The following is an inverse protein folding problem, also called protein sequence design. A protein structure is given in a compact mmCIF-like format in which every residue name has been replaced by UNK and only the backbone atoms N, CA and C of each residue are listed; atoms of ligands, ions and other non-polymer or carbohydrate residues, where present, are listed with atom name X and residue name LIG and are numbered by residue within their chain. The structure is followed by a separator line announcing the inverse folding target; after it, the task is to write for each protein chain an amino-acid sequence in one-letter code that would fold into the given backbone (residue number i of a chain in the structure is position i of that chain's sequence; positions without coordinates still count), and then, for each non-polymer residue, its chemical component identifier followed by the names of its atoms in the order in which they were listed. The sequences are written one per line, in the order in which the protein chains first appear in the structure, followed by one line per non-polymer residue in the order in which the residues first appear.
data_IF_045579118012
#
_entry.id   IF_045579118012
#
_cell.length_a   1.000
_cell.length_b   1.000
_cell.length_c   1.000
_cell.angle_alpha   90.00
_cell.angle_beta   90.00
_cell.angle_gamma   90.00
#
_symmetry.space_group_name_H-M   'P 1'
#
loop_
_entity.id
_entity.type
_entity.pdbx_description
1 polymer ?
#
# COMPACT_ATOMS: atom_id res chain seq x y z
N UNK A 1 48.87 -46.56 -8.94
CA UNK A 1 47.29 -45.85 -8.67
C UNK A 1 47.41 -44.51 -9.25
N UNK A 2 46.71 -44.81 -10.55
CA UNK A 2 46.29 -43.98 -11.27
C UNK A 2 47.28 -42.22 -11.69
N UNK A 3 47.73 -42.59 -12.79
CA UNK A 3 48.37 -40.74 -12.93
C UNK A 3 46.97 -39.84 -13.15
N UNK A 4 47.90 -37.88 -12.99
CA UNK A 4 46.54 -37.22 -13.13
C UNK A 4 46.76 -36.69 -14.86
N UNK A 5 45.53 -36.39 -14.88
CA UNK A 5 45.45 -36.34 -16.49
C UNK A 5 46.25 -34.72 -16.88
N UNK A 6 47.06 -34.50 -17.71
CA UNK A 6 47.28 -33.18 -18.18
C UNK A 6 46.38 -32.03 -18.47
N UNK A 7 46.81 -30.92 -18.19
CA UNK A 7 46.01 -29.82 -18.89
C UNK A 7 45.90 -30.02 -20.44
N UNK A 8 44.53 -29.99 -20.91
CA UNK A 8 44.25 -29.47 -22.33
C UNK A 8 44.14 -27.88 -22.38
N UNK A 9 44.72 -28.06 -23.51
CA UNK A 9 44.72 -26.91 -24.57
C UNK A 9 44.07 -25.85 -24.79
N UNK A 10 43.81 -24.66 -24.23
CA UNK A 10 42.93 -23.72 -24.97
C UNK A 10 42.59 -23.59 -26.79
N UNK A 11 41.61 -23.64 -26.89
CA UNK A 11 41.75 -23.84 -28.26
C UNK A 11 41.98 -21.99 -28.80
N UNK A 12 42.42 -21.43 -29.69
CA UNK A 12 42.73 -19.92 -30.14
C UNK A 12 41.52 -19.23 -30.28
N UNK A 13 41.70 -18.26 -30.04
CA UNK A 13 40.51 -17.29 -30.53
C UNK A 13 40.05 -17.07 -32.02
N UNK A 14 38.83 -17.69 -32.29
CA UNK A 14 38.56 -17.22 -33.71
C UNK A 14 38.66 -15.85 -33.70
N UNK A 15 39.03 -14.80 -34.89
CA UNK A 15 38.76 -13.26 -34.84
C UNK A 15 37.10 -13.59 -35.56
N UNK A 16 36.37 -12.94 -34.93
CA UNK A 16 34.90 -12.67 -35.51
C UNK A 16 34.80 -11.63 -36.82
N UNK A 17 35.26 -11.80 -37.91
CA UNK A 17 35.09 -10.89 -38.64
C UNK A 17 33.38 -10.39 -38.87
N UNK A 18 32.94 -8.94 -38.63
CA UNK A 18 31.61 -8.28 -38.92
C UNK A 18 31.93 -8.63 -39.96
N UNK A 19 30.35 -8.71 -40.66
CA UNK A 19 29.54 -9.09 -42.16
C UNK A 19 29.83 -7.62 -42.85
N UNK A 20 30.04 -7.32 -43.95
CA UNK A 20 29.78 -6.23 -44.56
C UNK A 20 28.13 -5.62 -44.54
N UNK A 21 28.47 -4.00 -44.55
CA UNK A 21 27.07 -3.28 -44.36
C UNK A 21 26.92 -3.16 -45.65
N UNK A 22 25.77 -3.41 -46.23
CA UNK A 22 24.48 -3.44 -47.59
C UNK A 22 25.03 -4.10 -48.44
N UNK A 23 23.81 -4.98 -48.86
CA UNK A 23 22.90 -4.71 -50.04
C UNK A 23 21.67 -5.54 -50.18
N UNK A 24 20.40 -4.92 -50.20
CA UNK A 24 19.56 -5.37 -51.42
C UNK A 24 19.08 -6.69 -50.84
N UNK A 25 18.31 -6.97 -49.12
CA UNK A 25 17.13 -7.83 -49.01
C UNK A 25 16.21 -7.16 -47.81
N UNK A 26 15.47 -6.24 -47.86
CA UNK A 26 14.71 -5.68 -47.17
C UNK A 26 13.39 -5.61 -47.67
N UNK A 27 12.99 -6.09 -48.30
CA UNK A 27 11.31 -6.88 -49.34
C UNK A 27 10.67 -7.77 -48.89
N UNK A 28 10.84 -8.53 -47.51
CA UNK A 28 10.24 -9.62 -47.39
C UNK A 28 10.07 -9.95 -45.52
N UNK A 29 9.62 -8.31 -44.70
CA UNK A 29 9.52 -9.01 -43.45
C UNK A 29 8.48 -8.26 -42.75
N UNK A 30 7.55 -7.97 -43.79
CA UNK A 30 6.28 -7.33 -43.11
C UNK A 30 4.84 -8.75 -43.46
N UNK A 31 4.70 -9.69 -42.10
CA UNK A 31 3.40 -10.25 -42.23
C UNK A 31 2.85 -10.54 -41.06
N UNK A 32 3.47 -11.16 -39.95
CA UNK A 32 3.22 -11.88 -38.75
C UNK A 32 3.74 -10.62 -37.32
N UNK A 33 3.87 -9.62 -37.37
CA UNK A 33 4.42 -8.45 -35.85
C UNK A 33 3.69 -7.83 -35.62
N UNK A 34 2.13 -7.50 -36.66
CA UNK A 34 1.51 -6.38 -36.55
C UNK A 34 0.20 -7.21 -35.75
N UNK A 35 0.19 -8.18 -35.24
CA UNK A 35 -1.23 -8.91 -34.88
C UNK A 35 -1.58 -8.65 -33.07
N UNK A 36 -0.83 -8.57 -32.54
CA UNK A 36 -0.94 -9.03 -31.00
C UNK A 36 -0.17 -7.70 -30.20
N UNK A 37 -0.76 -6.24 -30.41
CA UNK A 37 -0.25 -5.44 -29.01
C UNK A 37 -1.80 -4.75 -28.93
N UNK A 38 -3.10 -5.13 -28.25
CA UNK A 38 -4.07 -4.39 -28.47
C UNK A 38 -3.15 -3.74 -26.42
N UNK A 39 -3.57 -2.56 -26.77
CA UNK A 39 -3.29 -1.79 -25.87
C UNK A 39 -3.85 -1.94 -24.22
N UNK A 40 -3.39 -1.21 -23.13
CA UNK A 40 -3.29 -2.18 -22.06
C UNK A 40 -5.32 -1.04 -21.96
N UNK A 41 -5.22 -0.01 -22.60
CA UNK A 41 -6.88 0.34 -22.72
C UNK A 41 -7.58 -0.42 -23.45
N UNK A 42 -7.51 -1.03 -24.56
CA UNK A 42 -8.59 -1.71 -25.25
C UNK A 42 -8.59 -2.87 -24.73
N UNK A 43 -7.69 -3.82 -24.20
CA UNK A 43 -8.25 -4.93 -23.05
C UNK A 43 -8.94 -4.80 -21.95
N UNK A 44 -9.01 -3.15 -21.69
CA UNK A 44 -9.92 -2.98 -20.85
C UNK A 44 -11.46 -2.64 -20.63
N UNK A 45 -11.66 -2.26 -21.87
CA UNK A 45 -12.88 -1.87 -23.02
C UNK A 45 -13.38 -3.27 -22.90
N UNK A 46 -14.31 -3.38 -21.90
CA UNK A 46 -15.74 -4.57 -21.96
C UNK A 46 -15.42 -5.14 -20.77
N UNK A 47 -14.61 -5.17 -19.41
CA UNK A 47 -14.55 -5.75 -18.42
C UNK A 47 -15.99 -5.23 -17.62
N UNK A 48 -16.49 -6.53 -17.18
CA UNK A 48 -17.47 -6.32 -15.92
C UNK A 48 -17.16 -5.18 -14.66
N UNK A 49 -17.66 -4.48 -14.44
CA UNK A 49 -17.79 -3.87 -13.40
C UNK A 49 -17.70 -4.24 -11.98
N UNK A 50 -16.59 -4.33 -11.30
CA UNK A 50 -16.26 -4.81 -9.98
C UNK A 50 -17.09 -4.57 -9.32
N UNK A 51 -18.66 -5.12 -8.86
CA UNK A 51 -19.44 -5.46 -8.20
C UNK A 51 -19.41 -6.14 -7.12
N UNK A 52 -20.25 -6.08 -5.79
CA UNK A 52 -20.04 -6.74 -4.38
C UNK A 52 -20.60 -7.94 -4.78
N UNK A 53 -21.66 -8.24 -5.44
CA UNK A 53 -21.93 -9.72 -6.26
C UNK A 53 -20.48 -10.56 -6.33
N UNK A 54 -19.77 -9.71 -7.75
CA UNK A 54 -18.94 -10.56 -8.10
C UNK A 54 -17.50 -10.49 -7.20
N UNK A 55 -17.50 -9.71 -6.30
CA UNK A 55 -16.06 -10.08 -5.61
C UNK A 55 -16.43 -11.18 -4.69
N UNK A 56 -17.45 -11.32 -4.01
CA UNK A 56 -18.28 -12.15 -3.14
C UNK A 56 -18.39 -13.51 -3.76
N UNK A 57 -18.22 -13.69 -4.99
CA UNK A 57 -18.06 -14.96 -5.91
C UNK A 57 -17.29 -15.38 -5.62
N UNK A 58 -15.96 -14.27 -5.66
CA UNK A 58 -14.42 -14.80 -5.59
C UNK A 58 -13.63 -15.15 -4.54
N UNK A 59 -14.34 -14.05 -3.93
CA UNK A 59 -13.63 -14.38 -2.33
C UNK A 59 -14.40 -13.84 -1.12
N UNK A 60 -13.96 -14.77 -0.04
CA UNK A 60 -14.83 -14.73 1.27
C UNK A 60 -14.10 -13.51 2.04
N UNK A 61 -14.63 -12.75 2.79
CA UNK A 61 -14.56 -11.72 4.13
C UNK A 61 -14.99 -12.20 5.32
N UNK A 62 -13.42 -12.22 5.86
CA UNK A 62 -13.67 -12.69 7.59
C UNK A 62 -14.08 -11.16 8.50
N UNK A 63 -14.80 -10.70 9.04
CA UNK A 63 -14.70 -9.47 9.26
C UNK A 63 -14.44 -9.35 10.66
N UNK A 64 -14.09 -10.30 11.45
CA UNK A 64 -13.27 -10.43 12.85
C UNK A 64 -11.81 -10.14 12.98
N UNK A 65 -11.40 -10.98 11.68
CA UNK A 65 -9.77 -11.67 11.56
C UNK A 65 -9.17 -10.42 10.46
N UNK A 66 -10.38 -9.98 9.72
CA UNK A 66 -9.63 -8.90 8.63
C UNK A 66 -8.97 -9.52 7.79
N UNK A 67 -9.51 -11.27 7.51
CA UNK A 67 -8.68 -12.09 6.33
C UNK A 67 -9.69 -12.18 5.06
N UNK A 68 -8.91 -12.38 3.83
CA UNK A 68 -9.47 -12.63 2.78
C UNK A 68 -9.15 -13.89 2.19
N UNK A 69 -10.16 -14.71 1.63
CA UNK A 69 -9.78 -16.41 1.42
C UNK A 69 -10.77 -16.40 -0.14
N UNK A 70 -9.83 -17.11 -0.48
CA UNK A 70 -10.01 -17.45 -2.66
C UNK A 70 -11.71 -17.94 -2.23
N UNK A 71 -12.74 -18.15 -2.57
CA UNK A 71 -13.79 -18.85 -2.97
C UNK A 71 -13.85 -19.30 -4.91
N UNK A 72 -12.15 -19.31 -5.49
CA UNK A 72 -11.97 -19.96 -6.54
C UNK A 72 -10.68 -19.72 -6.83
N UNK A 73 -10.40 -21.10 -7.09
CA UNK A 73 -9.27 -21.27 -7.76
C UNK A 73 -8.27 -20.45 -8.97
N UNK A 74 -7.29 -19.67 -8.39
CA UNK A 74 -6.50 -18.98 -9.25
C UNK A 74 -5.10 -19.47 -9.40
N UNK A 75 -4.28 -19.62 -10.63
CA UNK A 75 -3.18 -19.94 -11.17
C UNK A 75 -2.22 -20.59 -9.70
N UNK A 76 -2.44 -21.24 -9.82
CA UNK A 76 -1.98 -22.65 -8.37
C UNK A 76 -1.97 -22.07 -7.60
N UNK A 77 -3.30 -21.32 -7.10
CA UNK A 77 -3.21 -21.23 -5.75
C UNK A 77 -4.80 -21.77 -5.38
N UNK A 78 -4.97 -22.27 -4.16
CA UNK A 78 -6.45 -23.48 -4.26
C UNK A 78 -7.50 -22.57 -3.32
N UNK A 79 -8.74 -23.38 -3.65
CA UNK A 79 -9.76 -22.91 -2.59
C UNK A 79 -9.49 -22.59 -1.26
N UNK A 80 -9.55 -21.43 -0.52
CA UNK A 80 -9.59 -21.07 0.87
C UNK A 80 -7.87 -20.85 1.25
N UNK A 81 -7.55 -20.42 0.11
CA UNK A 81 -5.68 -19.69 0.87
C UNK A 81 -6.08 -18.60 0.61
N UNK A 82 -5.09 -18.02 1.43
CA UNK A 82 -5.44 -16.00 1.38
C UNK A 82 -5.07 -15.48 0.71
N UNK A 83 -5.32 -14.60 0.28
CA UNK A 83 -5.90 -13.55 -1.06
C UNK A 83 -5.04 -12.48 -0.38
N UNK A 84 -4.62 -11.87 -1.67
CA UNK A 84 -3.81 -10.54 -1.68
C UNK A 84 -2.26 -10.76 -1.10
N UNK A 85 -1.64 -9.13 -1.47
CA UNK A 85 -0.20 -9.75 -1.17
C UNK A 85 -0.05 -8.23 -0.61
N UNK A 86 1.15 -7.39 0.10
CA UNK A 86 1.73 -7.02 0.43
C UNK A 86 2.01 -5.48 -0.61
N UNK A 87 1.75 -4.49 -0.76
CA UNK A 87 2.25 -3.64 -1.59
C UNK A 87 3.60 -2.88 -0.77
N UNK A 88 4.64 -2.13 -1.31
CA UNK A 88 5.97 -1.25 -0.96
C UNK A 88 5.00 -0.17 0.27
N UNK A 89 3.78 0.30 0.17
CA UNK A 89 3.36 1.07 1.29
C UNK A 89 3.09 0.14 2.48
N UNK A 90 3.04 -0.67 2.24
CA UNK A 90 2.55 -2.18 3.62
C UNK A 90 0.74 -2.27 3.43
N UNK A 91 0.20 -1.84 2.32
CA UNK A 91 -1.53 -1.62 2.72
C UNK A 91 -1.28 -3.70 1.60
N UNK A 92 -2.67 -4.30 1.93
CA UNK A 92 -2.57 -5.43 1.35
C UNK A 92 -3.54 -5.34 0.24
N UNK A 93 -3.05 -5.93 -1.44
CA UNK A 93 -3.94 -5.51 -2.07
C UNK A 93 -4.27 -6.71 -2.85
N UNK A 94 -5.67 -6.53 -3.44
CA UNK A 94 -6.31 -8.22 -3.87
C UNK A 94 -6.21 -7.83 -5.42
N UNK A 95 -5.84 -8.67 -6.60
CA UNK A 95 -6.80 -8.42 -7.89
C UNK A 95 -7.93 -9.57 -8.10
N UNK A 96 -8.80 -8.56 -8.33
CA UNK A 96 -9.95 -9.07 -9.25
C UNK A 96 -10.01 -8.51 -10.45
N UNK A 97 -10.26 -9.52 -11.10
CA UNK A 97 -10.88 -9.56 -12.85
C UNK A 97 -9.65 -8.40 -13.13
N UNK A 98 -8.49 -8.65 -13.12
CA UNK A 98 -6.78 -8.24 -13.35
C UNK A 98 -7.03 -6.93 -13.21
N UNK A 99 -7.43 -6.28 -11.83
CA UNK A 99 -7.73 -4.72 -11.13
C UNK A 99 -7.22 -5.48 -10.00
N UNK A 100 -6.07 -4.46 -9.29
CA UNK A 100 -5.68 -4.42 -8.06
C UNK A 100 -6.15 -3.15 -7.24
N UNK A 101 -6.90 -3.72 -5.88
CA UNK A 101 -7.62 -3.18 -5.36
C UNK A 101 -7.04 -3.02 -4.08
N UNK A 102 -7.06 -2.07 -3.20
CA UNK A 102 -6.77 -2.31 -1.49
C UNK A 102 -7.70 -3.32 -0.86
N UNK A 103 -6.64 -4.15 -0.18
CA UNK A 103 -7.92 -4.96 0.68
C UNK A 103 -9.22 -4.72 1.32
N UNK A 104 -9.11 -3.26 2.32
CA UNK A 104 -10.04 -2.62 3.01
C UNK A 104 -10.86 -1.75 1.73
N UNK A 105 -11.17 -1.73 1.00
CA UNK A 105 -11.77 -1.12 0.34
C UNK A 105 -12.81 -2.11 -0.47
N UNK A 106 -11.87 -3.74 -0.64
CA UNK A 106 -12.94 -4.70 -1.28
C UNK A 106 -13.81 -5.07 0.40
N UNK A 107 -13.30 -5.52 1.71
CA UNK A 107 -13.91 -5.48 2.71
C UNK A 107 -15.05 -4.40 2.87
N UNK A 108 -15.16 -2.79 2.77
CA UNK A 108 -15.92 -2.13 2.44
C UNK A 108 -17.15 -2.59 1.70
N UNK A 109 -16.64 -2.95 0.69
CA UNK A 109 -17.70 -3.09 -0.72
C UNK A 109 -18.60 -4.62 -0.35
N UNK A 110 -17.67 -5.70 -0.05
CA UNK A 110 -18.50 -6.80 0.43
C UNK A 110 -19.35 -6.67 1.37
N UNK A 111 -19.23 -5.85 2.92
CA UNK A 111 -19.96 -5.17 3.83
C UNK A 111 -20.75 -4.34 3.55
N UNK A 112 -20.97 -3.41 3.08
CA UNK A 112 -21.99 -2.15 2.43
C UNK A 112 -22.93 -2.51 1.14
N UNK A 113 -22.05 -2.74 0.41
CA UNK A 113 -22.30 -3.53 -1.07
C UNK A 113 -21.92 -1.87 -2.08
N UNK A 114 -21.50 -1.74 -2.11
CA UNK A 114 -21.45 -0.16 -2.30
C UNK A 114 -19.94 0.39 -2.45
N UNK A 115 -19.14 1.12 -3.18
CA UNK A 115 -17.98 1.47 -2.88
C UNK A 115 -17.79 2.77 -2.19
N UNK A 116 -16.58 2.80 -0.90
CA UNK A 116 -16.93 3.84 -0.30
C UNK A 116 -16.71 5.52 -1.14
N UNK A 117 -17.63 6.46 -0.95
CA UNK A 117 -17.50 7.84 -1.12
C UNK A 117 -16.35 8.28 -1.13
N UNK A 118 -15.70 8.18 0.13
CA UNK A 118 -14.14 8.75 0.63
C UNK A 118 -13.18 7.40 0.90
N UNK A 119 -12.24 8.32 1.49
CA UNK A 119 -10.84 7.04 1.93
C UNK A 119 -12.02 6.07 2.82
N UNK A 120 -10.78 4.62 3.69
CA UNK A 120 -11.29 4.18 4.34
C UNK A 120 -10.10 4.09 5.31
N UNK A 121 -10.31 4.25 6.38
CA UNK A 121 -8.88 4.66 7.34
C UNK A 121 -9.05 3.50 8.52
N UNK A 122 -7.93 3.32 9.19
CA UNK A 122 -7.68 2.30 10.02
C UNK A 122 -7.49 3.00 11.34
N UNK A 123 -8.27 2.72 12.31
CA UNK A 123 -8.29 3.64 13.31
C UNK A 123 -7.17 3.35 14.18
N UNK A 124 -7.11 2.26 14.24
CA UNK A 124 -5.24 1.77 15.10
C UNK A 124 -3.76 2.48 13.97
N UNK A 125 -4.30 2.72 13.06
CA UNK A 125 -3.22 3.06 12.06
C UNK A 125 -2.12 2.05 11.29
N UNK A 126 -2.81 0.88 11.84
CA UNK A 126 -2.27 -0.25 11.47
C UNK A 126 -2.84 -0.60 9.82
N UNK A 127 -2.24 -0.55 8.49
CA UNK A 127 -2.44 -0.34 7.63
C UNK A 127 -3.11 -2.46 6.82
N UNK A 128 -2.50 -3.28 7.79
CA UNK A 128 -2.54 -4.34 7.61
C UNK A 128 -3.74 -5.19 8.39
N UNK A 129 -4.41 -4.81 9.64
CA UNK A 129 -5.50 -4.70 10.76
C UNK A 129 -6.69 -4.42 9.66
N UNK A 130 -6.84 -4.89 8.49
CA UNK A 130 -8.47 -5.36 7.72
C UNK A 130 -9.78 -5.72 8.46
N UNK A 131 -9.51 -6.04 9.82
CA UNK A 131 -11.22 -6.21 10.59
C UNK A 131 -11.99 -4.98 10.76
N UNK A 132 -13.00 -5.64 10.36
CA UNK A 132 -14.29 -4.85 10.23
C UNK A 132 -14.13 -3.73 11.15
N UNK A 133 -14.20 -4.14 12.35
CA UNK A 133 -14.39 -3.04 13.59
C UNK A 133 -13.36 -1.73 13.68
N UNK A 134 -11.76 -2.14 12.86
CA UNK A 134 -10.58 -1.07 12.89
C UNK A 134 -11.08 -0.17 11.42
N UNK A 135 -11.78 -0.65 10.55
CA UNK A 135 -12.45 -0.12 9.13
C UNK A 135 -13.78 1.39 9.49
N UNK A 136 -13.31 2.74 8.82
CA UNK A 136 -14.07 3.22 8.92
C UNK A 136 -14.02 4.26 7.83
N UNK A 137 -15.20 4.96 7.15
CA UNK A 137 -14.98 5.89 5.99
C UNK A 137 -14.55 7.26 7.02
N UNK A 138 -13.40 7.90 5.41
CA UNK A 138 -12.97 8.96 6.76
C UNK A 138 -12.77 10.07 5.56
N UNK A 139 -12.78 11.11 5.92
CA UNK A 139 -12.46 12.18 4.65
C UNK A 139 -10.91 12.29 4.90
N UNK A 140 -10.50 12.82 3.81
CA UNK A 140 -8.61 13.17 3.43
C UNK A 140 -7.99 13.64 4.64
N UNK A 141 -8.88 14.96 5.14
CA UNK A 141 -8.53 15.55 6.55
C UNK A 141 -8.32 14.65 7.54
N UNK A 142 -9.22 13.85 8.13
CA UNK A 142 -9.58 12.87 8.91
C UNK A 142 -8.15 11.71 9.03
N UNK A 143 -8.50 11.03 7.68
CA UNK A 143 -7.62 10.05 7.91
C UNK A 143 -5.87 10.83 7.82
N UNK A 144 -5.83 12.23 7.67
CA UNK A 144 -4.34 12.43 8.25
C UNK A 144 -4.10 12.87 9.55
N UNK A 145 -4.95 13.08 10.00
CA UNK A 145 -4.64 12.74 11.53
C UNK A 145 -4.09 11.69 12.26
N UNK A 146 -4.10 10.51 11.43
CA UNK A 146 -3.34 9.71 11.72
C UNK A 146 -2.05 9.16 11.06
N UNK A 147 -1.47 10.00 10.75
CA UNK A 147 0.15 10.45 10.58
C UNK A 147 0.84 9.93 10.88
N UNK A 148 2.20 9.04 10.78
CA UNK A 148 3.27 9.17 11.76
C UNK A 148 4.12 10.62 11.92
N UNK A 149 4.45 10.38 12.88
CA UNK A 149 5.53 11.90 13.34
C UNK A 149 6.79 11.63 12.40
N UNK A 150 7.14 12.63 11.62
CA UNK A 150 8.30 13.20 10.75
C UNK A 150 9.60 12.16 11.52
N UNK A 151 10.75 11.77 10.58
CA UNK A 151 11.92 10.90 11.17
C UNK A 151 12.39 12.58 11.89
N UNK A 152 12.39 13.52 11.55
CA UNK A 152 13.54 14.77 12.08
C UNK A 152 12.52 14.79 13.49
N UNK A 153 10.80 14.57 13.79
CA UNK A 153 10.91 15.10 15.15
C UNK A 153 11.05 13.93 16.46
N UNK A 154 11.80 14.72 16.97
CA UNK A 154 12.29 14.40 18.73
C UNK A 154 10.91 14.01 19.47
N UNK A 155 10.22 14.47 19.57
CA UNK A 155 9.10 13.91 20.41
C UNK A 155 8.56 12.70 20.47
N UNK A 156 8.90 12.27 19.03
CA UNK A 156 7.63 10.97 18.79
C UNK A 156 6.12 11.12 18.34
N UNK A 157 5.68 12.33 18.61
CA UNK A 157 4.13 12.85 18.97
C UNK A 157 4.16 13.52 18.21
N UNK A 158 3.24 13.78 16.69
CA UNK A 158 2.52 14.61 15.87
C UNK A 158 2.10 16.07 16.89
N UNK A 159 2.52 17.25 16.40
CA UNK A 159 2.54 18.45 17.06
C UNK A 159 2.89 18.90 18.31
N UNK A 160 3.71 17.71 18.78
CA UNK A 160 4.55 18.28 19.90
C UNK A 160 6.24 18.37 19.65
N UNK A 161 6.32 19.37 19.35
CA UNK A 161 8.01 20.03 19.32
C UNK A 161 9.08 20.90 20.56
N UNK A 162 10.44 20.84 20.16
CA UNK A 162 11.34 21.57 21.02
C UNK A 162 11.04 22.72 20.97
N UNK A 163 11.10 24.03 21.80
CA UNK A 163 11.52 25.12 20.98
C UNK A 163 13.01 25.84 21.54
N UNK A 164 14.00 25.98 20.98
CA UNK A 164 15.44 26.06 21.56
C UNK A 164 15.32 27.65 22.42
N UNK A 165 14.43 28.47 21.95
CA UNK A 165 14.52 29.80 22.19
C UNK A 165 13.62 29.87 23.53
N UNK A 166 13.45 29.43 24.23
CA UNK A 166 12.35 28.85 24.85
C UNK A 166 12.85 28.09 26.19
N UNK A 167 13.70 27.10 25.84
CA UNK A 167 13.90 26.25 26.21
C UNK A 167 12.32 25.21 27.12
N UNK A 168 11.35 25.00 26.12
CA UNK A 168 9.93 24.56 26.74
C UNK A 168 9.48 23.73 25.42
N UNK A 169 8.85 22.60 25.45
CA UNK A 169 8.28 22.03 24.90
C UNK A 169 6.71 22.73 24.08
N UNK A 170 6.43 22.79 23.14
CA UNK A 170 5.18 23.45 22.75
C UNK A 170 4.62 22.35 22.27
N UNK A 171 3.10 22.51 22.09
CA UNK A 171 2.05 21.53 22.07
C UNK A 171 1.20 21.88 20.95
N UNK A 172 0.59 21.95 19.87
CA UNK A 172 -0.26 22.42 18.93
C UNK A 172 -0.96 21.49 18.34
N UNK A 173 -2.47 22.04 18.15
CA UNK A 173 -3.29 21.00 17.32
C UNK A 173 -4.30 21.77 15.87
N UNK A 174 -3.85 20.94 14.87
CA UNK A 174 -4.46 21.45 13.44
C UNK A 174 -6.33 21.04 13.78
N UNK A 175 -6.58 22.10 13.39
CA UNK A 175 -8.43 22.13 13.13
C UNK A 175 -8.61 23.19 11.94
N UNK A 176 -9.76 22.25 11.14
CA UNK A 176 -9.54 23.37 10.24
C UNK A 176 -8.83 24.09 9.39
N UNK A 177 -7.85 23.77 9.07
CA UNK A 177 -6.69 24.74 8.27
C UNK A 177 -6.29 25.65 9.36
N UNK A 178 -6.38 25.39 10.49
CA UNK A 178 -5.96 26.56 11.58
C UNK A 178 -5.07 25.61 12.89
N UNK A 179 -3.60 26.07 13.02
CA UNK A 179 -3.60 25.79 14.31
C UNK A 179 -3.51 26.25 15.38
N UNK A 180 -4.03 25.91 16.54
CA UNK A 180 -4.50 26.12 17.66
C UNK A 180 -2.99 25.53 18.97
N UNK A 181 -2.66 26.44 19.15
CA UNK A 181 -1.86 26.44 20.47
C UNK A 181 -2.25 25.92 21.50
N UNK A 182 -1.75 24.84 21.95
CA UNK A 182 -1.90 24.35 23.44
C UNK A 182 -1.43 24.50 24.89
N UNK A 183 -0.59 25.30 24.40
CA UNK A 183 0.37 25.72 25.17
C UNK A 183 2.20 25.33 25.27
N UNK A 184 2.91 26.28 26.08
CA UNK A 184 4.54 25.66 26.19
C UNK A 184 4.48 24.75 27.60
N UNK A 185 5.39 23.94 27.48
CA UNK A 185 5.63 23.20 29.19
C UNK A 185 6.80 23.03 29.32
N UNK A 186 7.22 22.77 30.50
CA UNK A 186 8.69 22.48 30.59
C UNK A 186 9.68 21.29 30.50
N UNK A 187 8.45 20.06 30.45
CA UNK A 187 8.36 18.62 30.14
C UNK A 187 7.75 17.94 28.99
N UNK A 188 8.45 17.52 28.22
CA UNK A 188 7.99 16.57 27.04
C UNK A 188 6.73 16.12 27.30
N UNK A 189 6.77 15.00 28.57
CA UNK A 189 5.40 14.48 28.76
C UNK A 189 4.09 15.22 28.58
N UNK A 190 4.49 16.57 29.75
CA UNK A 190 3.21 17.31 29.75
C UNK A 190 2.69 17.95 28.33
N UNK A 191 3.75 18.17 27.40
CA UNK A 191 2.96 18.60 26.53
C UNK A 191 2.61 17.41 25.10
N UNK A 192 2.77 16.23 25.80
CA UNK A 192 2.21 14.87 24.81
C UNK A 192 0.66 14.51 25.47
N UNK A 193 0.69 14.73 26.66
CA UNK A 193 -0.57 14.54 27.35
C UNK A 193 -1.25 15.57 27.19
N UNK A 194 -1.46 17.25 27.46
CA UNK A 194 -1.98 18.22 26.40
C UNK A 194 -2.55 17.66 25.53
N UNK A 195 -1.44 17.39 24.12
CA UNK A 195 -1.87 16.81 22.65
C UNK A 195 -2.95 16.05 23.02
N UNK A 196 -2.81 14.84 23.74
CA UNK A 196 -3.49 13.82 23.99
C UNK A 196 -5.18 14.20 24.32
N UNK A 197 -5.25 14.63 25.18
CA UNK A 197 -6.28 15.59 25.46
C UNK A 197 -7.22 16.40 24.40
N UNK A 198 -6.67 17.50 24.35
CA UNK A 198 -6.98 18.00 23.18
C UNK A 198 -7.58 17.14 21.62
N UNK A 199 -6.73 15.91 21.63
CA UNK A 199 -6.85 15.09 20.51
C UNK A 199 -8.33 14.46 20.49
N UNK A 200 -8.80 14.08 21.92
CA UNK A 200 -9.78 13.45 22.45
C UNK A 200 -11.30 14.38 22.37
N UNK A 201 -11.08 15.45 22.29
CA UNK A 201 -11.59 16.73 22.76
C UNK A 201 -11.96 16.98 21.57
N UNK A 202 -11.05 17.19 20.54
CA UNK A 202 -11.22 17.67 19.23
C UNK A 202 -11.72 17.05 17.91
N UNK A 203 -10.74 15.60 17.79
CA UNK A 203 -10.71 15.23 17.06
C UNK A 203 -12.35 13.65 17.07
N UNK A 204 -12.15 13.60 18.49
CA UNK A 204 -13.11 13.23 18.93
C UNK A 204 -13.15 11.48 18.48
N UNK A 205 -13.93 10.76 17.48
CA UNK A 205 -13.85 8.93 16.77
C UNK A 205 -12.90 9.08 16.31
N UNK A 206 -11.97 10.13 15.60
CA UNK A 206 -11.12 10.42 14.66
C UNK A 206 -9.55 10.71 15.32
N UNK A 207 -9.59 10.35 16.48
CA UNK A 207 -8.64 10.57 17.46
C UNK A 207 -7.25 9.65 17.10
N UNK A 208 -6.10 9.66 16.75
CA UNK A 208 -5.21 8.69 16.62
C UNK A 208 -4.87 7.95 18.05
N UNK A 209 -5.48 6.52 17.99
CA UNK A 209 -5.15 5.50 19.07
C UNK A 209 -3.44 5.19 18.70
N UNK A 210 -2.80 6.20 19.46
CA UNK A 210 -0.93 5.53 20.37
C UNK A 210 -1.28 4.60 20.57
N UNK A 211 -0.95 2.89 19.90
CA UNK A 211 -0.86 2.49 20.70
C UNK A 211 0.60 2.14 21.34
N UNK A 212 0.73 1.96 22.68
CA UNK A 212 2.03 2.18 22.87
C UNK A 212 2.86 1.19 22.14
N UNK A 213 4.09 1.82 21.89
CA UNK A 213 4.78 0.81 21.20
C UNK A 213 5.60 -0.58 22.10
N UNK A 214 5.08 -1.49 22.20
CA UNK A 214 5.56 -2.85 22.71
C UNK A 214 7.16 -2.66 22.36
#
# INVERSE_FOLDING_TARGET
MVPLPSPASRPASASMQQPPVNSAAWQGWECADMARKKTLAESRKGRPETTAERVRALIEYQPDTGTFLRRVARGGQRIGALAGSRNSHGYLQIEIDYVLFPAHRIAWLIMTGEWPKHHIDHRNGMRADNRWKNLREATPQQNARNRKPGKSNKSGTVGVYFVPASNKWEAAIGLDNRTINLGRYKEKQDAINARKAAEALVYGEFAPCYSEAA
#
